data_IF_914317783205
#
_entry.id   IF_914317783205
#
_cell.length_a   1.000
_cell.length_b   1.000
_cell.length_c   1.000
_cell.angle_alpha   90.00
_cell.angle_beta   90.00
_cell.angle_gamma   90.00
#
_symmetry.space_group_name_H-M   'P 1'
#
loop_
_entity.id
_entity.type
_entity.pdbx_description
1 polymer ?
#
# COMPACT_ATOMS: atom_id res chain seq x y z
N UNK A 1 20.20 11.85 2.45
CA UNK A 1 18.65 12.23 1.60
C UNK A 1 18.49 11.18 0.64
N UNK A 2 17.42 10.73 -0.06
CA UNK A 2 17.46 10.38 -0.81
C UNK A 2 16.97 11.19 -2.27
N UNK A 3 18.16 11.17 -3.09
CA UNK A 3 17.89 11.73 -4.66
C UNK A 3 16.45 11.36 -5.52
N UNK A 4 15.81 11.89 -6.33
CA UNK A 4 15.08 11.77 -7.28
C UNK A 4 16.70 11.43 -8.39
N UNK A 5 16.72 10.00 -8.95
CA UNK A 5 17.41 8.79 -9.48
C UNK A 5 16.74 8.55 -10.89
N UNK A 6 17.29 7.35 -11.46
CA UNK A 6 16.64 6.58 -12.41
C UNK A 6 14.61 6.16 -11.72
N UNK A 7 14.60 5.68 -10.37
CA UNK A 7 13.28 5.22 -10.66
C UNK A 7 12.89 6.95 -9.63
N UNK A 8 11.40 7.30 -9.46
CA UNK A 8 10.59 8.49 -8.70
C UNK A 8 10.77 8.40 -7.34
N UNK A 9 10.87 9.11 -6.50
CA UNK A 9 10.56 9.14 -5.15
C UNK A 9 9.09 9.00 -4.95
N UNK A 10 7.96 9.21 -5.73
CA UNK A 10 6.74 8.98 -5.61
C UNK A 10 6.30 7.55 -5.98
N UNK A 11 7.23 6.86 -6.79
CA UNK A 11 7.09 5.86 -7.33
C UNK A 11 6.67 4.47 -6.15
N UNK A 12 5.35 3.62 -6.83
CA UNK A 12 5.03 3.15 -6.12
C UNK A 12 5.75 2.14 -5.30
N UNK A 13 6.31 1.02 -6.35
CA UNK A 13 7.57 0.24 -5.44
C UNK A 13 8.89 0.96 -4.32
N UNK A 14 8.72 2.57 -4.82
CA UNK A 14 10.43 2.78 -3.94
C UNK A 14 9.40 3.70 -2.73
N UNK A 15 8.07 3.95 -2.70
CA UNK A 15 6.92 4.19 -1.43
C UNK A 15 7.01 3.40 -0.91
N UNK A 16 6.69 2.18 -1.43
CA UNK A 16 6.08 0.59 -0.67
C UNK A 16 7.45 -0.45 -0.01
N UNK A 17 8.65 0.12 -0.84
CA UNK A 17 9.89 -0.20 0.39
C UNK A 17 11.18 0.34 -0.20
N UNK A 18 11.78 1.17 0.57
CA UNK A 18 12.76 2.35 0.71
C UNK A 18 13.73 1.50 -0.18
N UNK A 19 14.48 0.47 0.42
CA UNK A 19 15.79 -0.36 0.16
C UNK A 19 16.40 -0.07 0.95
N UNK A 20 16.65 0.73 1.78
CA UNK A 20 17.76 1.03 2.07
C UNK A 20 17.73 0.65 3.54
N UNK A 21 18.78 0.13 4.60
CA UNK A 21 18.91 -0.17 5.47
C UNK A 21 17.95 -1.37 6.27
N UNK A 22 18.00 -1.38 7.49
CA UNK A 22 16.72 -2.47 8.48
C UNK A 22 15.58 -1.81 7.95
N UNK A 23 14.66 -2.96 6.87
CA UNK A 23 13.65 -2.27 7.01
C UNK A 23 12.24 -3.32 7.18
N UNK A 24 11.61 -2.57 8.75
CA UNK A 24 10.75 -3.74 9.70
C UNK A 24 9.64 -3.57 8.70
N UNK A 25 9.27 -2.91 7.92
CA UNK A 25 8.24 -2.61 7.37
C UNK A 25 7.87 -3.30 5.99
N UNK A 26 7.44 -4.82 6.11
CA UNK A 26 7.87 -5.49 5.18
C UNK A 26 6.29 -6.20 5.19
N UNK A 27 5.33 -6.37 4.06
CA UNK A 27 4.32 -7.23 3.98
C UNK A 27 4.66 -8.55 2.97
N UNK A 28 3.95 -9.48 2.76
CA UNK A 28 4.01 -10.78 2.62
C UNK A 28 2.40 -10.16 1.48
N UNK A 29 2.42 -9.87 -0.12
CA UNK A 29 1.07 -9.52 -0.95
C UNK A 29 0.61 -10.73 -1.53
N UNK A 30 -0.39 -10.70 -1.00
CA UNK A 30 -1.39 -11.88 -1.62
C UNK A 30 -2.93 -11.34 -2.31
N UNK A 31 -2.37 -10.69 -2.84
CA UNK A 31 -3.93 -10.22 -3.64
C UNK A 31 -4.14 -10.70 -5.21
N UNK A 32 -5.43 -10.63 -5.69
CA UNK A 32 -5.60 -11.02 -6.64
C UNK A 32 -6.67 -9.93 -7.51
N UNK A 33 -6.58 -9.75 -8.86
CA UNK A 33 -7.74 -9.11 -9.72
C UNK A 33 -9.09 -9.75 -9.38
N UNK A 34 -10.11 -8.40 -9.25
CA UNK A 34 -11.57 -8.56 -10.05
C UNK A 34 -12.15 -8.34 -10.83
N UNK A 35 -13.24 -8.29 -11.17
CA UNK A 35 -14.16 -7.84 -12.25
C UNK A 35 -13.49 -7.84 -13.22
N UNK A 36 -13.98 -7.95 -14.52
CA UNK A 36 -13.85 -7.69 -15.84
C UNK A 36 -12.56 -7.44 -16.21
N UNK A 37 -12.27 -7.91 -17.45
CA UNK A 37 -11.01 -7.39 -18.32
C UNK A 37 -11.48 -5.73 -19.14
N UNK A 38 -10.66 -5.09 -19.12
CA UNK A 38 -10.93 -4.02 -19.76
C UNK A 38 -11.33 -3.98 -21.41
N UNK A 39 -12.18 -3.42 -22.06
CA UNK A 39 -12.60 -3.82 -22.87
C UNK A 39 -12.60 -2.19 -23.70
N UNK A 40 -12.05 -1.88 -24.34
CA UNK A 40 -11.66 -0.51 -25.17
C UNK A 40 -13.00 0.02 -25.73
N UNK A 41 -13.38 1.19 -25.34
CA UNK A 41 -14.99 1.29 -26.21
C UNK A 41 -16.00 0.83 -25.66
N UNK A 42 -15.61 0.01 -24.74
CA UNK A 42 -16.55 -0.41 -23.62
C UNK A 42 -17.26 -0.24 -22.23
N UNK A 43 -18.79 -0.03 -21.77
CA UNK A 43 -18.46 0.65 -20.01
C UNK A 43 -17.62 0.27 -18.84
N UNK A 44 -17.29 0.83 -18.16
CA UNK A 44 -16.38 0.30 -16.81
C UNK A 44 -17.34 -0.26 -15.87
N UNK A 45 -17.40 -1.92 -15.95
CA UNK A 45 -17.83 -2.51 -15.27
C UNK A 45 -17.87 -2.87 -13.85
N UNK A 46 -16.42 -1.82 -13.29
CA UNK A 46 -16.22 -2.01 -12.01
C UNK A 46 -14.85 -3.32 -11.98
N UNK A 47 -13.58 -2.84 -11.80
CA UNK A 47 -12.78 -3.76 -11.84
C UNK A 47 -11.61 -3.21 -10.62
N UNK A 48 -10.76 -4.04 -10.22
CA UNK A 48 -9.69 -3.97 -9.49
C UNK A 48 -9.09 -4.58 -8.62
N UNK A 49 -8.14 -4.69 -7.56
CA UNK A 49 -7.69 -5.47 -6.80
C UNK A 49 -8.14 -6.08 -5.18
N UNK A 50 -8.55 -7.35 -4.96
CA UNK A 50 -8.83 -7.55 -3.76
C UNK A 50 -7.58 -8.06 -3.04
N UNK A 51 -7.13 -6.65 -2.27
CA UNK A 51 -5.63 -6.57 -2.12
C UNK A 51 -5.56 -7.58 -0.61
N UNK A 52 -4.63 -8.49 -0.36
CA UNK A 52 -4.81 -8.83 1.04
C UNK A 52 -3.64 -8.73 1.18
N UNK A 53 -2.79 -8.73 2.02
CA UNK A 53 -1.21 -9.16 2.80
C UNK A 53 -1.24 -9.52 4.32
N UNK A 54 -0.20 -10.13 4.64
CA UNK A 54 0.66 -10.93 5.88
C UNK A 54 1.52 -9.98 6.22
N UNK A 55 1.19 -9.48 7.74
CA UNK A 55 2.39 -9.43 8.43
C UNK A 55 1.84 -10.03 10.06
N UNK A 56 3.03 -9.77 10.96
CA UNK A 56 2.83 -10.19 12.00
C UNK A 56 2.39 -8.93 12.77
N UNK A 57 2.54 -7.74 12.57
CA UNK A 57 2.34 -6.44 13.20
C UNK A 57 1.49 -5.52 12.45
N UNK A 58 0.22 -5.41 12.17
CA UNK A 58 -0.58 -4.18 11.31
C UNK A 58 0.38 -2.84 11.48
N UNK A 59 0.65 -2.67 12.42
CA UNK A 59 0.98 -1.38 12.70
C UNK A 59 2.32 -0.77 11.92
N UNK A 60 3.19 -2.03 12.08
CA UNK A 60 4.54 -2.01 11.36
C UNK A 60 4.62 -2.32 10.04
N UNK A 61 3.51 -2.95 9.70
CA UNK A 61 2.96 -3.45 8.22
C UNK A 61 2.51 -2.60 6.68
N UNK A 62 1.71 -2.87 6.84
CA UNK A 62 0.41 -2.21 5.84
C UNK A 62 0.30 -0.68 6.02
N UNK A 63 0.23 -0.72 7.65
CA UNK A 63 -0.69 0.80 8.14
C UNK A 63 0.61 1.35 8.16
N UNK A 64 1.46 1.26 8.59
CA UNK A 64 2.90 2.48 8.06
C UNK A 64 3.17 2.64 6.74
N UNK A 65 3.30 1.07 5.90
CA UNK A 65 3.51 1.62 4.50
C UNK A 65 2.18 2.94 3.75
N UNK A 66 1.17 2.56 3.94
CA UNK A 66 0.08 3.24 3.46
C UNK A 66 0.09 4.60 4.23
N UNK A 67 0.03 4.93 5.48
CA UNK A 67 -0.11 6.39 6.32
C UNK A 67 1.31 6.89 6.26
N UNK A 68 2.37 6.41 6.96
CA UNK A 68 3.67 7.21 7.07
C UNK A 68 4.63 7.20 5.83
N UNK A 69 4.44 6.52 4.52
CA UNK A 69 5.21 6.32 3.19
C UNK A 69 4.27 6.45 2.33
N UNK A 70 3.04 5.91 1.95
CA UNK A 70 2.40 6.09 0.13
C UNK A 70 1.75 7.54 0.85
N UNK A 71 1.42 7.84 2.18
CA UNK A 71 0.47 9.27 2.02
C UNK A 71 0.76 9.97 2.20
N UNK A 72 2.29 9.87 2.50
CA UNK A 72 3.23 11.03 3.05
C UNK A 72 4.25 12.07 2.44
N UNK A 73 3.95 13.47 1.84
CA UNK A 73 4.56 13.92 0.58
C UNK A 73 6.27 14.23 1.01
N UNK A 74 6.30 14.23 2.30
CA UNK A 74 7.89 14.27 2.81
C UNK A 74 8.76 13.09 2.78
N UNK A 75 8.26 12.08 3.09
CA UNK A 75 8.51 10.63 2.36
C UNK A 75 9.19 10.34 1.07
N UNK A 76 10.61 9.59 0.64
CA UNK A 76 11.32 9.22 1.36
C UNK A 76 12.15 11.38 1.70
N UNK A 77 11.73 11.95 1.13
CA UNK A 77 12.59 13.12 1.17
C UNK A 77 11.85 14.37 0.61
N UNK A 78 12.07 15.15 1.16
CA UNK A 78 11.19 16.64 0.77
C UNK A 78 10.72 16.84 -0.57
N UNK A 79 9.70 17.03 -0.61
CA UNK A 79 9.27 17.24 -1.92
C UNK A 79 9.13 15.87 -3.13
N UNK A 80 9.28 15.05 -2.20
CA UNK A 80 8.96 13.63 -2.85
C UNK A 80 7.44 13.43 -3.68
N UNK A 81 6.48 14.33 -2.98
CA UNK A 81 5.25 13.65 -3.15
C UNK A 81 4.43 12.51 -2.61
N UNK A 82 3.14 12.67 -3.00
CA UNK A 82 2.53 10.92 -2.51
C UNK A 82 3.00 10.06 -3.09
N UNK A 83 2.72 8.79 -3.31
CA UNK A 83 2.47 7.85 -4.19
C UNK A 83 1.53 7.63 -4.92
N UNK A 84 1.72 7.62 -6.27
CA UNK A 84 1.45 8.11 -7.40
C UNK A 84 0.19 7.26 -7.95
N UNK A 85 0.23 5.77 -7.12
CA UNK A 85 -0.50 4.74 -7.10
C UNK A 85 -1.57 4.62 -5.96
N UNK A 86 -1.47 4.24 -4.91
CA UNK A 86 -2.32 4.64 -3.78
C UNK A 86 -2.43 5.21 -2.90
N UNK A 87 -1.12 6.94 -2.69
CA UNK A 87 -1.07 7.66 -1.95
C UNK A 87 -3.43 8.06 -1.71
N UNK A 88 -3.51 8.65 -0.76
CA UNK A 88 -4.08 9.31 -0.47
C UNK A 88 -4.36 10.58 0.37
N UNK A 89 -4.09 11.27 -0.46
CA UNK A 89 -4.30 12.76 -0.29
C UNK A 89 -5.09 13.82 -0.20
N UNK A 90 -5.34 15.03 0.35
CA UNK A 90 -6.69 16.15 0.32
C UNK A 90 -5.77 16.80 -1.18
N UNK A 91 -6.92 17.49 -1.52
CA UNK A 91 -6.49 18.58 -2.66
C UNK A 91 -5.84 19.56 -2.63
N UNK A 92 -5.28 20.12 -0.86
CA UNK A 92 -4.34 20.86 -0.19
C UNK A 92 -3.51 20.66 -0.54
N UNK A 93 -2.55 18.99 -0.77
CA UNK A 93 -1.75 18.74 -0.58
C UNK A 93 -0.86 19.02 -1.60
N UNK A 94 0.66 18.81 -1.78
CA UNK A 94 1.09 19.38 -2.98
C UNK A 94 1.33 18.14 -4.05
N UNK A 95 1.17 18.53 -4.87
CA UNK A 95 1.47 17.94 -6.15
C UNK A 95 2.57 16.62 -5.82
N UNK A 96 2.55 15.60 -6.67
CA UNK A 96 4.10 14.73 -6.56
C UNK A 96 4.60 14.68 -7.40
N UNK A 97 5.84 15.02 -8.06
CA UNK A 97 6.85 15.46 -9.04
C UNK A 97 7.07 14.09 -9.24
N UNK A 98 6.72 13.77 -10.84
CA UNK A 98 7.15 12.60 -11.51
C UNK A 98 7.79 12.56 -12.69
N UNK A 99 9.22 12.61 -12.79
CA UNK A 99 10.28 12.34 -13.72
C UNK A 99 10.01 11.38 -14.91
N UNK A 100 9.71 11.58 -15.81
CA UNK A 100 9.83 10.57 -16.78
C UNK A 100 10.73 10.82 -18.20
N UNK A 101 11.87 10.57 -18.32
CA UNK A 101 12.92 11.07 -19.03
C UNK A 101 13.50 12.77 -18.82
N UNK A 102 13.39 13.74 -19.58
CA UNK A 102 13.45 15.03 -19.42
C UNK A 102 12.41 15.69 -19.13
N UNK A 103 11.16 15.12 -18.95
CA UNK A 103 9.51 15.67 -18.80
C UNK A 103 9.37 15.45 -17.26
N UNK A 104 9.13 16.68 -16.92
CA UNK A 104 8.98 16.60 -15.34
C UNK A 104 7.05 16.68 -15.48
N UNK A 105 6.20 16.00 -14.82
CA UNK A 105 4.66 15.99 -15.00
C UNK A 105 4.10 15.43 -13.17
N UNK A 106 3.42 16.57 -12.70
CA UNK A 106 3.02 16.90 -11.44
C UNK A 106 1.58 15.98 -11.35
N UNK A 107 1.56 15.23 -10.55
CA UNK A 107 0.45 14.38 -10.42
C UNK A 107 -0.26 14.64 -9.31
N UNK A 108 -1.49 15.14 -9.42
CA UNK A 108 -2.39 14.93 -8.47
C UNK A 108 -2.44 14.78 -7.52
N UNK A 109 -2.41 14.95 -5.97
CA UNK A 109 -2.82 14.08 -4.71
C UNK A 109 -3.83 13.63 -4.57
N UNK A 110 -4.99 14.33 -5.00
CA UNK A 110 -6.22 13.27 -5.19
C UNK A 110 -6.02 12.28 -6.48
N UNK A 111 -5.89 10.84 -5.60
CA UNK A 111 -5.47 9.39 -6.73
C UNK A 111 -7.06 9.20 -7.32
N UNK A 112 -7.16 9.47 -8.68
CA UNK A 112 -8.38 9.39 -9.65
C UNK A 112 -8.05 7.55 -9.68
N UNK A 113 -7.24 6.72 -9.82
CA UNK A 113 -6.88 5.51 -10.46
C UNK A 113 -7.11 4.68 -9.63
N UNK A 114 -7.42 4.84 -7.96
CA UNK A 114 -7.44 3.42 -6.95
C UNK A 114 -8.50 4.36 -5.65
N UNK A 115 -9.66 3.78 -5.77
CA UNK A 115 -10.84 3.68 -4.84
C UNK A 115 -10.72 3.05 -4.13
N UNK A 116 -10.39 3.14 -2.70
CA UNK A 116 -10.75 2.42 -1.56
C UNK A 116 -12.23 1.67 -1.32
N UNK A 117 -13.14 0.89 -1.80
CA UNK A 117 -14.05 0.28 -1.57
C UNK A 117 -14.24 -0.37 -0.21
N UNK A 118 -13.68 -0.91 1.30
CA UNK A 118 -13.79 -0.85 2.00
C UNK A 118 -12.88 -2.38 2.39
N UNK A 119 -12.64 -2.77 3.36
CA UNK A 119 -11.66 -4.10 3.87
C UNK A 119 -11.64 -4.15 5.08
N UNK A 120 -10.95 -5.18 5.82
CA UNK A 120 -10.94 -5.76 7.05
C UNK A 120 -9.63 -6.17 7.55
N UNK A 121 -9.39 -6.09 9.00
CA UNK A 121 -8.27 -7.11 9.31
C UNK A 121 -8.65 -8.15 10.11
N UNK A 122 -8.14 -9.22 9.67
CA UNK A 122 -8.62 -10.54 10.08
C UNK A 122 -7.03 -11.25 11.17
N UNK A 123 -7.04 -12.27 11.72
CA UNK A 123 -5.69 -12.91 12.49
C UNK A 123 -6.21 -14.02 11.72
N UNK A 124 -5.01 -14.98 11.27
CA UNK A 124 -4.85 -16.20 10.26
C UNK A 124 -4.03 -17.22 11.77
N UNK A 125 -5.14 -17.73 12.48
CA UNK A 125 -4.56 -18.91 13.32
C UNK A 125 -3.46 -19.21 13.31
N UNK A 126 -2.66 -20.85 13.89
CA UNK A 126 -2.23 -21.74 13.30
C UNK A 126 -3.29 -23.12 13.24
N UNK A 127 -2.39 -23.76 12.50
CA UNK A 127 -3.56 -25.12 12.11
C UNK A 127 -3.93 -26.09 13.05
N UNK A 128 -2.74 -25.38 14.31
CA UNK A 128 -2.83 -26.24 15.61
C UNK A 128 -4.28 -25.71 16.15
N UNK A 129 -4.49 -24.56 16.60
CA UNK A 129 -5.47 -23.80 16.89
C UNK A 129 -6.70 -24.12 16.00
N UNK A 130 -6.66 -24.22 14.77
CA UNK A 130 -7.93 -24.74 13.95
C UNK A 130 -8.50 -26.32 14.49
N UNK A 131 -7.61 -26.81 14.71
CA UNK A 131 -8.17 -28.12 14.79
C UNK A 131 -8.14 -28.26 16.46
N UNK A 132 -7.93 -27.64 17.18
CA UNK A 132 -8.32 -27.82 18.14
C UNK A 132 -10.07 -27.02 18.95
N UNK A 133 -10.14 -26.36 17.89
CA UNK A 133 -11.23 -25.17 18.20
C UNK A 133 -10.69 -24.32 18.40
N UNK A 134 -11.79 -23.00 18.59
CA UNK A 134 -11.25 -21.97 19.21
C UNK A 134 -12.19 -22.23 20.43
N UNK A 135 -11.99 -23.08 21.34
CA UNK A 135 -12.01 -23.30 22.56
C UNK A 135 -11.74 -22.44 23.54
N UNK A 136 -12.36 -20.96 23.68
CA UNK A 136 -11.27 -20.21 24.41
C UNK A 136 -11.16 -20.16 25.61
N UNK A 137 -12.13 -21.17 26.21
CA UNK A 137 -11.71 -21.67 28.07
C UNK A 137 -10.86 -22.39 28.32
N UNK A 138 -10.43 -22.79 27.74
CA UNK A 138 -8.87 -24.08 27.63
C UNK A 138 -7.60 -23.08 27.15
N UNK A 139 -7.53 -21.99 26.65
CA UNK A 139 -6.37 -21.37 27.23
C UNK A 139 -5.92 -21.17 28.37
N UNK A 140 -5.56 -21.79 29.01
CA UNK A 140 -4.48 -21.39 30.18
C UNK A 140 -3.87 -21.62 29.64
N UNK A 141 -2.53 -20.25 30.05
CA UNK A 141 -0.90 -19.59 30.12
C UNK A 141 -0.08 -21.00 29.18
N UNK A 142 0.31 -20.40 27.69
CA UNK A 142 1.62 -20.14 27.64
C UNK A 142 2.05 -19.08 26.83
N UNK A 143 1.98 -17.60 27.34
CA UNK A 143 2.73 -16.73 27.38
C UNK A 143 3.01 -16.07 28.64
#
# INVERSE_FOLDING_TARGET
MAKQGKCPLAGHIRKANIRIGLNSSRIMRRGIPYGEDFKNGGPDTGRGLLFACYQSTIENGYRFIQTAWANQPGFPSPGAGLDVTIGQGKASDPASPFQIGTKSVNIKPINDFVTAKGGEYFFAPSMAVLRAGFNIGNVQSRL
#
